data_IF_872662722026
#
_entry.id   IF_872662722026
#
_cell.length_a   1.000
_cell.length_b   1.000
_cell.length_c   1.000
_cell.angle_alpha   90.00
_cell.angle_beta   90.00
_cell.angle_gamma   90.00
#
_symmetry.space_group_name_H-M   'P 1'
#
loop_
_entity.id
_entity.type
_entity.pdbx_description
1 polymer ?
#
# COMPACT_ATOMS: atom_id res chain seq x y z
N UNK A 1 -119.29 4.72 -4.81
CA UNK A 1 -117.69 5.00 -4.86
C UNK A 1 -116.84 3.39 -4.66
N UNK A 2 -117.61 2.31 -4.22
CA UNK A 2 -116.69 1.11 -4.53
C UNK A 2 -116.31 0.47 -5.68
N UNK A 3 -116.79 0.91 -7.04
CA UNK A 3 -116.62 0.33 -8.27
C UNK A 3 -114.83 0.59 -8.71
N UNK A 4 -114.67 2.05 -8.29
CA UNK A 4 -113.35 2.63 -9.00
C UNK A 4 -112.39 2.28 -7.94
N UNK A 5 -112.38 1.78 -6.63
CA UNK A 5 -111.44 1.66 -5.54
C UNK A 5 -110.89 0.05 -6.07
N UNK A 6 -111.68 -1.09 -6.44
CA UNK A 6 -111.58 -2.58 -6.78
C UNK A 6 -110.82 -2.42 -8.13
N UNK A 7 -111.06 -1.52 -9.11
CA UNK A 7 -110.00 -1.25 -10.37
C UNK A 7 -109.06 -0.46 -10.23
N UNK A 8 -108.59 0.17 -9.21
CA UNK A 8 -107.44 0.90 -8.72
C UNK A 8 -106.40 -0.67 -8.03
N UNK A 9 -107.32 -1.08 -7.05
CA UNK A 9 -106.57 -2.06 -6.45
C UNK A 9 -105.85 -3.05 -6.98
N UNK A 10 -106.64 -3.48 -8.51
CA UNK A 10 -106.16 -4.61 -9.09
C UNK A 10 -105.27 -3.98 -9.60
N UNK A 11 -104.65 -2.94 -10.64
CA UNK A 11 -103.79 -2.29 -11.03
C UNK A 11 -102.76 -2.22 -10.57
N UNK A 12 -103.04 -1.76 -9.05
CA UNK A 12 -101.71 -1.65 -8.50
C UNK A 12 -101.23 -3.07 -7.66
N UNK A 13 -102.34 -4.49 -7.38
CA UNK A 13 -101.79 -5.45 -7.21
C UNK A 13 -100.72 -6.42 -8.59
N UNK A 14 -101.14 -5.90 -10.05
CA UNK A 14 -100.52 -6.06 -11.20
C UNK A 14 -99.14 -5.76 -11.08
N UNK A 15 -98.91 -4.07 -11.24
CA UNK A 15 -97.92 -3.59 -11.20
C UNK A 15 -96.86 -4.06 -10.13
N UNK A 16 -97.08 -4.22 -9.06
CA UNK A 16 -97.03 -4.90 -7.44
C UNK A 16 -96.08 -6.01 -7.58
N UNK A 17 -96.90 -6.99 -8.82
CA UNK A 17 -96.80 -8.37 -9.26
C UNK A 17 -95.08 -8.15 -10.20
N UNK A 18 -95.52 -7.46 -11.37
CA UNK A 18 -94.28 -7.32 -12.25
C UNK A 18 -93.13 -6.50 -11.34
N UNK A 19 -93.35 -5.25 -10.47
CA UNK A 19 -92.27 -5.12 -9.49
C UNK A 19 -91.48 -6.15 -8.98
N UNK A 20 -92.02 -7.15 -8.41
CA UNK A 20 -91.55 -8.18 -7.37
C UNK A 20 -90.81 -8.98 -8.65
N UNK A 21 -91.17 -9.49 -9.77
CA UNK A 21 -90.79 -10.50 -10.82
C UNK A 21 -89.20 -9.72 -11.28
N UNK A 22 -89.11 -8.09 -11.55
CA UNK A 22 -88.47 -7.47 -12.05
C UNK A 22 -86.95 -7.43 -10.96
N UNK A 23 -87.48 -7.15 -9.48
CA UNK A 23 -87.01 -7.53 -8.66
C UNK A 23 -85.83 -8.90 -8.72
N UNK A 24 -86.80 -9.72 -8.44
CA UNK A 24 -86.32 -11.10 -8.72
C UNK A 24 -85.28 -11.36 -9.50
N UNK A 25 -85.64 -11.00 -10.99
CA UNK A 25 -84.83 -11.06 -11.75
C UNK A 25 -83.62 -10.16 -12.11
N UNK A 26 -83.45 -9.35 -10.98
CA UNK A 26 -82.11 -8.35 -10.42
C UNK A 26 -81.66 -8.99 -9.35
N UNK A 27 -82.44 -9.20 -8.35
CA UNK A 27 -81.36 -10.15 -7.85
C UNK A 27 -80.89 -11.44 -8.05
N UNK A 28 -81.79 -12.22 -8.90
CA UNK A 28 -80.71 -13.12 -9.88
C UNK A 28 -79.43 -12.73 -10.91
N UNK A 29 -79.36 -11.94 -11.29
CA UNK A 29 -78.94 -11.46 -12.67
C UNK A 29 -77.58 -10.93 -11.27
N UNK A 30 -78.16 -10.47 -10.05
CA UNK A 30 -77.14 -9.69 -9.51
C UNK A 30 -75.78 -11.04 -8.43
N UNK A 31 -77.05 -12.17 -8.21
CA UNK A 31 -76.31 -13.17 -7.80
C UNK A 31 -75.35 -13.81 -8.93
N UNK A 32 -75.57 -13.94 -10.11
CA UNK A 32 -74.86 -14.57 -10.81
C UNK A 32 -73.58 -13.54 -11.65
N UNK A 33 -73.76 -12.48 -11.64
CA UNK A 33 -72.82 -11.28 -11.62
C UNK A 33 -71.73 -11.52 -10.15
N UNK A 34 -72.38 -11.64 -8.99
CA UNK A 34 -71.61 -11.65 -8.04
C UNK A 34 -70.70 -13.10 -7.75
N UNK A 35 -71.21 -14.08 -8.23
CA UNK A 35 -70.30 -15.70 -8.44
C UNK A 35 -69.68 -15.56 -9.23
N UNK A 36 -69.43 -14.75 -10.97
CA UNK A 36 -68.97 -14.94 -11.78
C UNK A 36 -67.64 -13.84 -11.40
N UNK A 37 -67.91 -12.87 -10.49
CA UNK A 37 -66.44 -12.36 -10.10
C UNK A 37 -65.71 -12.51 -9.40
N UNK A 38 -66.62 -13.84 -7.85
CA UNK A 38 -65.37 -14.35 -7.07
C UNK A 38 -64.76 -15.70 -8.12
N UNK A 39 -65.58 -16.09 -9.06
CA UNK A 39 -64.54 -17.27 -9.73
C UNK A 39 -63.68 -16.29 -10.55
N UNK A 40 -63.92 -15.06 -11.36
CA UNK A 40 -62.49 -14.00 -11.95
C UNK A 40 -61.64 -13.99 -10.90
N UNK A 41 -61.84 -13.26 -9.67
CA UNK A 41 -60.98 -13.41 -8.24
C UNK A 41 -60.29 -14.30 -7.83
N UNK A 42 -60.65 -15.51 -8.03
CA UNK A 42 -59.62 -16.60 -7.78
C UNK A 42 -59.07 -17.13 -8.60
N UNK A 43 -59.14 -17.06 -9.99
CA UNK A 43 -58.32 -17.23 -11.28
C UNK A 43 -57.29 -16.02 -10.74
N UNK A 44 -57.61 -14.70 -10.58
CA UNK A 44 -56.57 -13.61 -10.84
C UNK A 44 -55.35 -14.05 -9.61
N UNK A 45 -56.04 -14.73 -8.16
CA UNK A 45 -55.31 -14.87 -7.18
C UNK A 45 -54.48 -16.05 -7.44
N UNK A 46 -54.66 -17.00 -8.26
CA UNK A 46 -53.95 -17.91 -9.08
C UNK A 46 -52.80 -17.90 -9.46
N UNK A 47 -52.95 -16.79 -10.64
CA UNK A 47 -51.78 -16.41 -11.72
C UNK A 47 -51.22 -15.59 -11.07
N UNK A 48 -51.89 -14.56 -9.83
CA UNK A 48 -50.74 -13.99 -8.94
C UNK A 48 -49.66 -14.63 -7.89
N UNK A 49 -50.20 -15.65 -7.47
CA UNK A 49 -49.49 -16.81 -6.70
C UNK A 49 -48.78 -17.52 -7.53
N UNK A 50 -48.74 -17.79 -9.04
CA UNK A 50 -47.69 -18.60 -9.96
C UNK A 50 -46.77 -17.60 -9.90
N UNK A 51 -47.13 -16.47 -10.35
CA UNK A 51 -46.10 -15.38 -10.86
C UNK A 51 -45.34 -14.75 -10.08
N UNK A 52 -45.64 -14.80 -8.42
CA UNK A 52 -44.82 -14.73 -7.58
C UNK A 52 -43.76 -16.27 -7.22
N UNK A 53 -44.42 -16.83 -7.49
CA UNK A 53 -43.16 -18.48 -7.01
C UNK A 53 -42.69 -18.44 -8.24
N UNK A 54 -42.90 -18.28 -9.72
CA UNK A 54 -41.72 -17.82 -10.53
C UNK A 54 -40.88 -16.82 -10.81
N UNK A 55 -41.01 -15.78 -10.11
CA UNK A 55 -40.20 -14.73 -9.90
C UNK A 55 -39.08 -15.51 -8.88
N UNK A 56 -39.65 -15.72 -7.46
CA UNK A 56 -38.69 -16.42 -6.39
C UNK A 56 -37.77 -16.93 -7.01
N UNK A 57 -38.54 -18.02 -7.89
CA UNK A 57 -37.29 -19.11 -9.11
C UNK A 57 -36.56 -18.61 -9.33
N UNK A 58 -36.93 -17.44 -10.05
CA UNK A 58 -35.54 -16.65 -10.99
C UNK A 58 -34.54 -15.85 -10.52
N UNK A 59 -35.31 -15.28 -9.30
CA UNK A 59 -34.18 -14.72 -8.02
C UNK A 59 -33.25 -15.53 -7.63
N UNK A 60 -33.45 -16.93 -7.12
CA UNK A 60 -32.82 -17.89 -6.92
C UNK A 60 -32.28 -18.30 -8.05
N UNK A 61 -32.12 -18.50 -8.90
CA UNK A 61 -31.26 -18.60 -10.39
C UNK A 61 -30.27 -18.02 -10.44
N UNK A 62 -30.54 -16.71 -10.74
CA UNK A 62 -29.84 -15.40 -10.84
C UNK A 62 -28.67 -15.51 -9.50
N UNK A 63 -29.02 -15.83 -8.25
CA UNK A 63 -28.27 -15.73 -7.34
C UNK A 63 -27.23 -17.18 -7.50
N UNK A 64 -28.07 -18.37 -8.04
CA UNK A 64 -26.61 -19.04 -8.05
C UNK A 64 -25.94 -18.66 -8.98
N UNK A 65 -26.06 -18.56 -10.34
CA UNK A 65 -25.27 -17.91 -11.40
C UNK A 65 -24.30 -17.11 -10.97
N UNK A 66 -24.75 -15.99 -10.13
CA UNK A 66 -23.60 -15.04 -9.60
C UNK A 66 -22.56 -15.85 -8.85
N UNK A 67 -23.28 -16.71 -7.77
CA UNK A 67 -22.26 -17.25 -6.94
C UNK A 67 -21.45 -17.97 -7.62
N UNK A 68 -21.56 -18.72 -9.23
CA UNK A 68 -20.96 -19.86 -9.89
C UNK A 68 -20.38 -18.82 -10.69
N UNK A 69 -20.08 -17.23 -11.03
CA UNK A 69 -19.05 -16.27 -11.66
C UNK A 69 -18.59 -16.23 -10.89
N UNK A 70 -18.63 -15.96 -9.29
CA UNK A 70 -17.34 -16.00 -7.89
C UNK A 70 -17.09 -16.45 -8.19
N UNK A 71 -17.24 -17.51 -7.88
CA UNK A 71 -16.62 -18.90 -7.68
C UNK A 71 -15.53 -19.26 -8.84
N UNK A 72 -16.02 -18.88 -9.86
CA UNK A 72 -15.33 -19.48 -11.01
C UNK A 72 -14.18 -18.25 -10.99
N UNK A 73 -14.46 -17.47 -11.03
CA UNK A 73 -13.12 -16.11 -10.87
C UNK A 73 -12.27 -16.11 -10.02
N UNK A 74 -12.67 -16.80 -8.68
CA UNK A 74 -12.09 -16.73 -7.44
C UNK A 74 -10.71 -18.10 -8.01
N UNK A 75 -11.71 -18.82 -8.58
CA UNK A 75 -10.79 -20.45 -9.49
C UNK A 75 -9.78 -20.39 -10.38
N UNK A 76 -9.86 -18.82 -11.35
CA UNK A 76 -8.66 -18.40 -11.98
C UNK A 76 -7.83 -17.56 -11.57
N UNK A 77 -8.55 -16.77 -10.41
CA UNK A 77 -7.15 -15.92 -9.83
C UNK A 77 -6.71 -16.88 -9.01
N UNK A 78 -6.78 -17.97 -8.30
CA UNK A 78 -6.15 -18.56 -7.64
C UNK A 78 -5.11 -19.79 -8.66
N UNK A 79 -5.70 -20.37 -9.81
CA UNK A 79 -4.40 -20.99 -10.57
C UNK A 79 -3.44 -19.96 -11.17
N UNK A 80 -4.11 -18.58 -11.38
CA UNK A 80 -3.28 -17.42 -11.99
C UNK A 80 -2.12 -17.18 -10.69
N UNK A 81 -2.42 -17.38 -9.65
CA UNK A 81 -1.41 -16.95 -8.41
C UNK A 81 -0.65 -18.49 -8.68
N UNK A 82 -1.20 -19.47 -8.53
CA UNK A 82 -0.31 -20.59 -8.30
C UNK A 82 0.83 -20.95 -9.83
N UNK A 83 0.47 -20.08 -10.81
CA UNK A 83 1.19 -20.21 -12.20
C UNK A 83 2.23 -19.56 -11.64
N UNK A 84 1.75 -18.07 -11.14
CA UNK A 84 3.15 -17.00 -11.11
C UNK A 84 4.03 -17.41 -9.65
N UNK A 85 3.62 -18.28 -9.31
CA UNK A 85 4.39 -18.92 -7.58
C UNK A 85 5.36 -19.78 -8.46
N UNK A 86 4.80 -21.29 -9.19
CA UNK A 86 5.60 -21.86 -9.89
C UNK A 86 6.72 -21.05 -10.72
N UNK A 87 6.16 -20.57 -11.69
CA UNK A 87 7.33 -19.14 -12.01
C UNK A 87 8.70 -18.98 -11.60
N UNK A 88 7.93 -18.16 -10.16
CA UNK A 88 8.54 -17.43 -9.22
C UNK A 88 10.12 -18.55 -8.83
N UNK A 89 9.75 -20.19 -8.12
CA UNK A 89 10.14 -20.64 -7.83
C UNK A 89 11.28 -20.85 -8.92
N UNK A 90 10.78 -21.23 -9.99
CA UNK A 90 12.41 -21.45 -11.54
C UNK A 90 12.98 -20.37 -11.47
N UNK A 91 12.52 -19.40 -11.38
CA UNK A 91 13.31 -18.10 -11.61
C UNK A 91 14.18 -18.12 -10.48
N UNK A 92 13.73 -18.02 -9.29
CA UNK A 92 14.80 -17.96 -7.90
C UNK A 92 15.61 -19.18 -8.08
N UNK A 93 15.10 -20.37 -8.46
CA UNK A 93 16.28 -21.42 -8.55
C UNK A 93 17.43 -21.15 -9.26
N UNK A 94 16.98 -20.49 -10.66
CA UNK A 94 18.22 -19.84 -11.53
C UNK A 94 18.94 -18.39 -11.61
N UNK A 95 19.05 -18.02 -10.00
CA UNK A 95 19.27 -16.47 -10.03
C UNK A 95 20.61 -17.44 -9.28
N UNK A 96 21.74 -16.27 -9.66
CA UNK A 96 23.21 -17.08 -9.60
C UNK A 96 23.79 -15.85 -7.81
N UNK A 97 23.42 -16.59 -7.32
CA UNK A 97 24.19 -16.18 -6.04
C UNK A 97 24.63 -16.86 -5.15
N UNK A 98 25.23 -16.49 -4.18
CA UNK A 98 25.94 -17.43 -3.17
C UNK A 98 24.94 -17.92 -2.14
N UNK A 99 24.96 -19.35 -2.35
CA UNK A 99 24.39 -19.78 -0.91
C UNK A 99 25.28 -20.58 0.23
N UNK A 100 25.00 -20.19 1.46
CA UNK A 100 25.41 -20.85 2.40
C UNK A 100 24.45 -21.81 2.66
N UNK A 101 25.28 -22.26 3.70
CA UNK A 101 24.66 -23.40 4.58
C UNK A 101 24.24 -23.35 5.92
N UNK A 102 23.18 -23.79 7.00
CA UNK A 102 22.82 -23.33 7.94
C UNK A 102 24.11 -23.41 8.71
N UNK A 103 25.00 -24.79 9.03
CA UNK A 103 25.96 -25.06 9.61
C UNK A 103 26.96 -23.47 9.42
N UNK A 104 27.38 -22.97 8.11
CA UNK A 104 28.02 -21.86 7.87
C UNK A 104 27.79 -20.70 8.91
N UNK A 105 26.16 -20.43 8.48
CA UNK A 105 25.66 -19.39 9.22
C UNK A 105 25.59 -19.12 10.95
N UNK A 106 25.69 -20.82 11.52
CA UNK A 106 25.48 -21.22 12.93
C UNK A 106 27.11 -20.79 13.30
N UNK A 107 28.03 -20.88 12.90
CA UNK A 107 29.78 -21.02 13.62
C UNK A 107 29.91 -19.53 13.00
N UNK A 108 29.05 -18.64 11.49
CA UNK A 108 29.35 -17.20 11.79
C UNK A 108 28.85 -16.23 12.98
N UNK A 109 27.60 -17.09 13.57
CA UNK A 109 26.99 -16.16 14.39
C UNK A 109 27.00 -16.50 16.17
N UNK A 110 28.06 -17.80 16.23
CA UNK A 110 28.31 -18.00 17.25
C UNK A 110 27.12 -19.03 17.78
N UNK A 111 26.30 -19.87 17.03
CA UNK A 111 24.79 -20.62 17.85
C UNK A 111 23.88 -18.91 17.64
N UNK A 112 23.80 -17.95 16.50
CA UNK A 112 23.11 -16.79 16.75
C UNK A 112 22.86 -16.05 18.32
N UNK A 113 24.04 -16.29 19.09
CA UNK A 113 24.35 -15.40 20.23
C UNK A 113 23.78 -13.81 20.13
N UNK A 114 23.09 -13.84 21.09
CA UNK A 114 22.84 -12.56 21.58
C UNK A 114 23.46 -11.36 21.60
N UNK A 115 25.20 -11.36 21.94
CA UNK A 115 25.80 -10.58 22.44
C UNK A 115 26.19 -10.37 20.74
N UNK A 116 25.92 -11.17 19.78
CA UNK A 116 26.23 -10.72 18.26
C UNK A 116 25.46 -9.90 17.34
N UNK A 117 23.86 -10.19 18.32
CA UNK A 117 22.63 -8.89 17.94
C UNK A 117 22.93 -7.52 17.96
N UNK A 118 23.10 -7.03 16.51
CA UNK A 118 23.11 -5.77 15.92
C UNK A 118 21.87 -4.61 15.93
N UNK A 119 20.42 -5.76 15.30
CA UNK A 119 19.31 -4.84 15.38
C UNK A 119 18.23 -5.92 15.55
N UNK A 120 16.81 -5.44 15.31
CA UNK A 120 15.35 -6.35 15.29
C UNK A 120 14.74 -5.39 14.65
N UNK A 121 14.18 -5.56 13.48
CA UNK A 121 13.19 -5.05 12.67
C UNK A 121 12.25 -5.59 13.25
N UNK A 122 10.89 -5.17 12.03
CA UNK A 122 9.81 -6.08 11.61
C UNK A 122 9.83 -7.12 11.47
N UNK A 123 10.76 -7.31 10.22
CA UNK A 123 11.49 -8.85 9.84
C UNK A 123 12.26 -9.94 10.32
N UNK A 124 12.38 -9.53 11.55
CA UNK A 124 13.72 -10.59 12.46
C UNK A 124 14.95 -9.83 13.43
N UNK A 125 15.69 -11.10 13.65
CA UNK A 125 16.82 -10.44 14.71
C UNK A 125 17.87 -10.03 13.33
N UNK A 126 18.37 -9.15 13.50
CA UNK A 126 20.10 -9.14 12.58
C UNK A 126 21.36 -9.40 13.55
N UNK A 127 22.15 -10.38 13.24
CA UNK A 127 23.58 -10.73 13.71
C UNK A 127 24.64 -10.35 12.93
N UNK A 128 25.98 -9.81 14.00
CA UNK A 128 26.85 -9.61 12.91
C UNK A 128 27.85 -10.99 13.04
N UNK A 129 28.42 -10.92 11.92
CA UNK A 129 29.04 -12.59 11.90
C UNK A 129 30.03 -12.41 11.19
N UNK A 130 30.92 -13.27 10.91
CA UNK A 130 32.36 -13.43 9.75
C UNK A 130 31.92 -14.82 8.99
N UNK A 131 31.87 -14.72 7.41
CA UNK A 131 31.50 -15.34 6.38
C UNK A 131 32.69 -15.39 5.01
N UNK A 132 33.78 -15.90 4.68
CA UNK A 132 34.21 -16.09 3.99
C UNK A 132 35.93 -14.80 3.85
N UNK A 133 36.10 -15.19 5.32
CA UNK A 133 36.86 -13.90 5.67
C UNK A 133 36.23 -12.79 6.33
N UNK A 134 34.98 -12.19 5.84
CA UNK A 134 34.42 -10.67 5.51
C UNK A 134 33.14 -10.58 6.68
N UNK A 135 33.31 -9.52 7.36
CA UNK A 135 32.16 -9.36 8.08
C UNK A 135 30.57 -8.95 7.67
N UNK A 136 30.14 -9.85 8.13
CA UNK A 136 28.82 -9.36 7.31
C UNK A 136 27.68 -9.27 8.55
N UNK A 137 26.67 -9.02 7.73
CA UNK A 137 25.21 -8.91 8.47
C UNK A 137 24.36 -9.65 8.18
N UNK A 138 23.55 -10.58 9.42
CA UNK A 138 22.75 -11.49 8.69
C UNK A 138 21.29 -11.27 9.35
N UNK A 139 20.56 -10.90 7.95
CA UNK A 139 19.39 -11.01 8.78
C UNK A 139 18.60 -12.35 8.88
N UNK A 140 17.96 -12.52 9.68
CA UNK A 140 16.97 -13.97 9.66
C UNK A 140 15.88 -13.78 9.53
N UNK A 141 14.95 -14.02 8.59
CA UNK A 141 13.96 -13.32 8.71
C UNK A 141 12.89 -14.91 9.51
N UNK A 142 11.39 -14.42 9.95
CA UNK A 142 10.80 -14.89 11.00
C UNK A 142 10.24 -16.21 9.82
N UNK A 143 9.86 -17.20 10.11
CA UNK A 143 9.94 -18.52 9.15
C UNK A 143 7.65 -18.32 9.23
N UNK A 144 7.30 -18.21 10.32
CA UNK A 144 6.31 -18.44 11.20
C UNK A 144 5.47 -17.31 10.33
N UNK A 145 5.92 -16.38 9.09
CA UNK A 145 5.07 -15.09 8.78
C UNK A 145 5.10 -15.44 7.31
N UNK A 146 3.71 -15.65 6.51
CA UNK A 146 3.43 -15.86 5.24
C UNK A 146 3.93 -14.84 4.02
N UNK A 147 4.65 -13.52 5.38
CA UNK A 147 5.13 -12.29 4.81
C UNK A 147 6.27 -12.80 4.46
N UNK A 148 7.04 -13.26 5.06
CA UNK A 148 8.56 -13.87 5.32
C UNK A 148 9.09 -14.38 4.50
N UNK A 149 8.72 -15.38 3.91
CA UNK A 149 9.11 -15.69 2.94
C UNK A 149 8.97 -15.25 1.30
N UNK A 150 7.83 -14.65 1.08
CA UNK A 150 7.71 -13.42 0.24
C UNK A 150 8.92 -12.35 -0.11
N UNK A 151 9.14 -11.50 1.18
CA UNK A 151 10.02 -10.90 1.08
C UNK A 151 11.68 -11.28 1.04
N UNK A 152 11.99 -12.82 1.56
CA UNK A 152 13.09 -12.96 1.77
C UNK A 152 13.12 -13.37 -0.02
N UNK A 153 12.41 -14.21 -0.98
CA UNK A 153 12.40 -14.42 -2.40
C UNK A 153 12.39 -12.84 -3.26
N UNK A 154 11.60 -11.83 -2.64
CA UNK A 154 12.02 -10.70 -3.67
C UNK A 154 12.79 -9.54 -2.90
N UNK A 155 14.15 -10.20 -1.77
CA UNK A 155 14.77 -9.17 -1.98
C UNK A 155 15.95 -10.05 -2.08
N UNK A 156 16.06 -11.75 -2.66
CA UNK A 156 16.98 -12.06 -3.67
C UNK A 156 17.10 -11.68 -4.70
N UNK A 157 15.70 -11.98 -5.25
CA UNK A 157 15.43 -11.60 -6.40
C UNK A 157 15.78 -10.07 -7.08
N UNK A 158 15.89 -9.16 -6.29
CA UNK A 158 15.99 -7.64 -6.64
C UNK A 158 17.39 -7.34 -6.21
N UNK A 159 17.78 -8.04 -5.06
CA UNK A 159 19.78 -7.47 -4.95
C UNK A 159 20.44 -8.46 -5.12
N UNK A 160 20.55 -9.41 -6.04
CA UNK A 160 21.24 -10.05 -7.04
C UNK A 160 21.07 -9.16 -8.33
N UNK A 161 20.09 -8.94 -8.81
CA UNK A 161 20.33 -8.33 -9.83
C UNK A 161 20.96 -6.61 -10.02
N UNK A 162 20.83 -6.16 -9.09
CA UNK A 162 21.65 -4.44 -8.83
C UNK A 162 22.57 -4.33 -7.78
N UNK A 163 23.13 -3.56 -8.61
CA UNK A 163 24.83 -3.29 -7.90
C UNK A 163 25.12 -1.50 -8.03
N UNK A 164 25.47 -0.81 -7.03
CA UNK A 164 25.20 0.24 -6.93
C UNK A 164 25.40 0.98 -5.64
N UNK A 165 26.31 1.89 -5.40
CA UNK A 165 27.54 2.67 -4.42
C UNK A 165 26.40 2.51 -3.45
N UNK A 166 25.21 2.79 -3.35
CA UNK A 166 24.06 3.38 -2.65
C UNK A 166 22.97 2.46 -2.30
N UNK A 167 23.87 1.37 -2.41
CA UNK A 167 22.66 0.22 -2.25
C UNK A 167 23.26 -1.26 -1.76
N UNK A 168 22.51 -1.36 -0.50
CA UNK A 168 23.52 -2.31 0.11
C UNK A 168 23.49 -3.71 -0.60
N UNK A 169 24.51 -4.09 -0.31
CA UNK A 169 25.52 -5.24 -1.21
C UNK A 169 24.90 -6.83 -0.27
N UNK A 170 23.93 -7.40 -1.25
CA UNK A 170 23.85 -8.73 -1.16
C UNK A 170 24.55 -9.93 -1.13
N UNK A 171 25.49 -10.26 -0.29
CA UNK A 171 26.71 -11.00 -0.51
C UNK A 171 26.53 -12.67 -0.31
N UNK A 172 24.92 -12.84 -0.08
CA UNK A 172 24.41 -14.34 -0.16
C UNK A 172 23.11 -14.54 0.69
N UNK A 173 22.89 -15.64 0.49
CA UNK A 173 21.62 -16.11 1.46
C UNK A 173 21.32 -17.68 1.84
N UNK A 174 21.06 -18.23 3.04
CA UNK A 174 20.67 -19.42 3.22
C UNK A 174 19.38 -19.85 3.35
N UNK A 175 18.53 -19.88 2.25
CA UNK A 175 17.04 -20.06 1.62
C UNK A 175 16.40 -21.50 2.98
N UNK A 176 17.20 -22.38 3.13
CA UNK A 176 16.45 -23.42 3.87
C UNK A 176 15.74 -22.59 5.39
N UNK A 177 16.88 -21.76 5.78
CA UNK A 177 16.19 -21.26 7.04
C UNK A 177 15.67 -19.33 7.00
N UNK A 178 15.99 -19.12 5.32
CA UNK A 178 14.93 -17.78 5.14
C UNK A 178 16.29 -16.45 6.06
N UNK A 179 17.59 -16.93 5.65
CA UNK A 179 18.78 -15.51 5.90
C UNK A 179 19.37 -15.29 5.32
N UNK A 180 19.46 -13.96 5.21
CA UNK A 180 20.01 -13.01 3.98
C UNK A 180 21.35 -12.50 4.74
N UNK A 181 22.69 -12.43 4.02
CA UNK A 181 23.66 -12.01 4.32
C UNK A 181 23.96 -10.45 3.35
N UNK A 182 24.20 -9.61 4.22
CA UNK A 182 24.75 -8.59 3.23
C UNK A 182 26.18 -8.59 4.00
N UNK A 183 26.66 -7.02 3.04
CA UNK A 183 27.63 -6.32 3.73
C UNK A 183 27.33 -6.07 5.05
N UNK A 184 28.59 -5.62 5.83
CA UNK A 184 28.32 -4.83 7.36
C UNK A 184 28.17 -3.38 7.77
N UNK A 185 27.53 -2.83 7.66
CA UNK A 185 27.49 -1.34 8.10
C UNK A 185 27.95 -0.88 9.53
N UNK A 186 28.89 -0.19 9.58
CA UNK A 186 29.28 -0.04 10.90
C UNK A 186 28.66 1.34 11.88
N UNK A 187 28.17 2.11 11.17
CA UNK A 187 27.52 3.37 12.05
C UNK A 187 25.84 2.85 12.33
N UNK A 188 25.21 1.68 11.55
CA UNK A 188 24.10 1.39 11.30
C UNK A 188 22.94 1.86 10.68
N UNK A 189 22.26 2.42 11.49
CA UNK A 189 20.84 2.97 10.50
C UNK A 189 20.94 4.64 10.80
N UNK A 190 20.67 5.05 10.00
CA UNK A 190 20.40 6.27 9.52
C UNK A 190 19.13 6.67 11.04
N UNK A 191 18.40 6.79 11.36
CA UNK A 191 17.63 6.53 12.25
C UNK A 191 18.52 6.34 13.90
N UNK A 192 19.06 5.12 13.97
CA UNK A 192 19.74 5.41 15.30
C UNK A 192 20.75 6.05 15.36
N UNK A 193 21.60 6.99 14.21
CA UNK A 193 22.54 7.80 14.44
C UNK A 193 21.82 9.38 14.31
N UNK A 194 20.55 9.90 14.15
CA UNK A 194 19.89 10.84 14.04
C UNK A 194 19.70 11.06 15.42
N UNK A 195 18.99 9.85 16.36
CA UNK A 195 18.84 10.12 17.78
C UNK A 195 19.69 9.50 18.65
N UNK A 196 20.88 9.81 18.24
CA UNK A 196 22.13 9.12 18.89
C UNK A 196 21.97 8.12 19.86
N UNK A 197 21.41 7.42 19.42
CA UNK A 197 21.46 6.08 20.00
C UNK A 197 23.09 5.28 20.46
N UNK A 198 22.77 4.89 21.88
CA UNK A 198 24.10 4.56 22.40
C UNK A 198 25.50 5.58 22.23
N UNK A 199 24.70 6.69 22.51
CA UNK A 199 25.52 7.89 22.85
C UNK A 199 26.39 8.19 21.78
N UNK A 200 26.40 8.07 20.37
CA UNK A 200 27.01 8.34 19.17
C UNK A 200 26.85 9.60 18.60
N UNK A 201 28.19 10.14 18.46
CA UNK A 201 28.13 11.24 18.25
C UNK A 201 27.05 12.20 17.23
N UNK A 202 26.74 13.23 17.22
CA UNK A 202 25.55 13.33 16.05
C UNK A 202 26.69 14.21 15.00
N UNK A 203 26.22 13.24 13.65
CA UNK A 203 26.16 13.28 12.05
C UNK A 203 26.91 14.67 11.89
N UNK A 204 27.99 15.21 11.47
CA UNK A 204 28.11 16.62 10.79
C UNK A 204 27.22 16.66 9.47
N UNK A 205 27.02 18.01 9.57
CA UNK A 205 26.23 18.31 8.77
C UNK A 205 27.01 18.88 6.90
N UNK A 206 28.12 18.51 7.17
CA UNK A 206 28.63 17.88 5.31
C UNK A 206 27.94 16.44 5.34
N UNK A 207 28.43 15.73 6.13
CA UNK A 207 28.05 14.16 6.02
C UNK A 207 26.63 13.97 5.71
N UNK A 208 25.56 14.86 6.74
CA UNK A 208 23.88 15.04 6.44
C UNK A 208 23.72 15.07 4.94
N UNK A 209 24.25 16.55 4.25
CA UNK A 209 23.89 16.93 3.07
C UNK A 209 24.33 15.47 1.90
N UNK A 210 25.68 15.31 2.16
CA UNK A 210 26.23 14.35 1.11
C UNK A 210 24.86 13.02 1.53
N UNK A 211 24.64 12.43 2.73
CA UNK A 211 23.79 11.24 2.62
C UNK A 211 22.87 11.35 2.01
N UNK A 212 22.08 13.06 2.20
CA UNK A 212 21.00 13.07 1.81
C UNK A 212 21.02 12.94 0.06
N UNK A 213 22.44 13.36 -0.58
CA UNK A 213 22.38 13.41 -1.94
C UNK A 213 22.69 11.92 -2.42
N UNK A 214 22.95 10.92 -1.04
CA UNK A 214 23.82 9.74 -1.62
C UNK A 214 22.28 8.89 -1.85
N UNK A 215 21.29 8.90 -1.08
CA UNK A 215 20.30 8.64 -0.78
C UNK A 215 19.02 8.73 -2.30
N UNK A 216 19.28 9.95 -2.96
CA UNK A 216 18.60 10.87 -4.12
C UNK A 216 19.13 9.42 -5.38
N UNK A 217 20.39 9.46 -5.31
CA UNK A 217 21.75 8.97 -5.94
C UNK A 217 20.93 7.22 -6.25
N UNK A 218 20.82 6.50 -5.35
CA UNK A 218 20.64 5.40 -4.89
C UNK A 218 18.86 5.24 -5.36
N UNK A 219 17.70 6.21 -4.79
CA UNK A 219 16.83 5.95 -5.21
C UNK A 219 16.42 6.58 -6.88
N UNK A 220 17.40 7.32 -7.70
CA UNK A 220 17.12 7.72 -8.96
C UNK A 220 17.44 6.28 -9.60
N UNK A 221 18.33 5.52 -9.06
CA UNK A 221 18.97 4.33 -9.73
C UNK A 221 17.86 3.43 -9.61
N UNK A 222 17.13 2.97 -8.56
CA UNK A 222 15.92 1.96 -8.71
C UNK A 222 15.00 2.78 -9.68
N UNK A 223 14.39 3.88 -9.39
CA UNK A 223 13.23 4.31 -10.45
C UNK A 223 13.51 4.54 -11.93
N UNK A 224 15.03 4.43 -12.38
CA UNK A 224 15.97 5.02 -13.49
C UNK A 224 15.34 2.78 -14.35
N UNK A 225 15.82 1.93 -13.17
CA UNK A 225 15.44 0.46 -13.94
C UNK A 225 15.15 -0.16 -14.78
N UNK A 226 15.35 -1.11 -15.64
CA UNK A 226 14.51 -1.49 -16.89
C UNK A 226 14.44 -2.85 -16.39
N UNK A 227 13.46 -3.38 -17.26
CA UNK A 227 12.74 -2.75 -18.11
C UNK A 227 11.76 -2.06 -17.27
N UNK A 228 11.19 -1.97 -15.82
CA UNK A 228 10.44 -1.18 -15.48
C UNK A 228 10.76 -0.81 -13.89
N UNK A 229 11.18 0.44 -13.61
CA UNK A 229 11.20 0.51 -12.74
C UNK A 229 11.04 0.07 -10.76
N UNK A 230 12.00 0.29 -10.60
CA UNK A 230 11.93 -0.67 -9.09
C UNK A 230 11.26 0.89 -7.74
N UNK A 231 10.30 0.30 -7.17
CA UNK A 231 9.54 1.35 -6.44
C UNK A 231 10.16 0.48 -5.08
N UNK A 232 10.20 1.54 -4.23
CA UNK A 232 10.98 1.31 -2.78
C UNK A 232 9.89 0.58 -1.29
N UNK A 233 9.29 1.35 -1.77
CA UNK A 233 7.73 1.92 -0.98
C UNK A 233 7.73 1.68 0.75
N UNK A 234 8.96 1.15 1.51
CA UNK A 234 9.38 1.49 2.58
C UNK A 234 10.54 2.59 2.89
N UNK A 235 10.62 3.57 2.20
CA UNK A 235 11.99 4.63 2.52
C UNK A 235 11.33 4.87 3.94
N UNK A 236 12.30 5.04 5.22
CA UNK A 236 12.65 5.27 6.16
C UNK A 236 14.09 5.41 6.46
N UNK A 237 14.61 6.45 7.69
CA UNK A 237 15.65 5.99 8.15
C UNK A 237 15.96 4.82 8.42
N UNK A 238 15.35 4.38 9.49
CA UNK A 238 15.90 3.27 9.07
C UNK A 238 16.17 1.90 8.67
N UNK A 239 15.80 2.17 7.15
CA UNK A 239 16.37 1.47 6.27
C UNK A 239 17.61 2.47 5.49
N UNK A 240 18.08 3.43 5.70
CA UNK A 240 19.14 3.83 5.42
C UNK A 240 20.48 3.48 6.18
N UNK A 241 21.42 2.70 5.66
CA UNK A 241 22.79 1.99 6.50
C UNK A 241 23.59 3.04 6.41
N UNK A 242 24.66 3.15 7.54
CA UNK A 242 25.95 4.01 6.53
C UNK A 242 26.85 2.95 7.05
N UNK A 243 27.90 3.34 6.55
CA UNK A 243 29.07 2.49 6.66
C UNK A 243 30.33 3.22 7.69
N UNK A 244 31.40 2.96 8.04
CA UNK A 244 32.23 3.87 8.77
C UNK A 244 32.38 5.12 8.31
N UNK A 245 32.30 5.28 7.17
CA UNK A 245 32.82 7.06 6.41
C UNK A 245 31.48 7.55 6.19
N UNK A 246 30.29 6.91 6.70
CA UNK A 246 29.02 7.76 6.40
C UNK A 246 28.73 7.65 4.68
N UNK A 247 29.04 6.69 4.07
CA UNK A 247 28.63 6.64 2.88
C UNK A 247 27.02 5.85 3.27
N UNK A 248 25.90 6.29 2.49
CA UNK A 248 25.06 5.82 2.81
C UNK A 248 23.95 4.88 1.79
N UNK A 249 24.02 3.66 1.97
CA UNK A 249 23.19 2.68 1.43
C UNK A 249 21.32 2.46 1.48
N UNK A 250 21.09 2.22 1.20
CA UNK A 250 19.47 2.00 0.93
C UNK A 250 19.43 0.66 0.89
N UNK A 251 18.41 -0.37 2.02
CA UNK A 251 18.56 -1.36 2.39
C UNK A 251 16.88 -1.91 2.60
N UNK A 252 16.44 -3.25 2.81
CA UNK A 252 15.44 -3.69 2.86
C UNK A 252 14.19 -3.15 1.76
N UNK A 253 15.04 -3.69 0.72
CA UNK A 253 13.79 -3.95 -0.80
C UNK A 253 12.70 -4.70 -0.67
N UNK A 254 12.42 -5.86 0.59
CA UNK A 254 11.65 -6.30 0.81
C UNK A 254 10.20 -6.29 0.30
N UNK A 255 9.51 -5.37 0.68
CA UNK A 255 8.85 -4.61 0.01
C UNK A 255 8.28 -4.13 -1.75
N UNK A 256 9.68 -3.74 -2.09
CA UNK A 256 9.67 -3.35 -3.72
C UNK A 256 9.09 -4.35 -4.26
N UNK A 257 8.27 -3.34 -5.60
CA UNK A 257 7.78 -3.57 -6.56
C UNK A 257 8.50 -3.30 -7.82
N UNK A 258 8.40 -3.84 -8.50
CA UNK A 258 8.14 -3.16 -10.54
C UNK A 258 7.45 -3.02 -10.73
N UNK A 259 7.18 -1.54 -11.39
CA UNK A 259 6.16 -0.91 -11.81
C UNK A 259 6.23 -0.74 -13.58
N UNK A 260 5.34 -1.26 -14.18
CA UNK A 260 5.03 -0.93 -15.35
C UNK A 260 5.81 -0.04 -16.28
N UNK A 261 6.72 -0.34 -17.14
CA UNK A 261 7.41 1.28 -17.67
C UNK A 261 6.02 1.74 -18.29
N UNK A 262 5.18 1.62 -19.17
CA UNK A 262 3.66 1.74 -20.00
C UNK A 262 2.79 2.81 -18.31
N UNK A 263 3.41 2.78 -16.99
CA UNK A 263 2.47 3.28 -16.16
C UNK A 263 3.33 4.08 -15.32
N UNK A 264 4.67 4.33 -14.99
CA UNK A 264 5.70 4.92 -14.23
C UNK A 264 5.97 6.24 -14.43
N UNK A 265 5.04 6.81 -15.98
CA UNK A 265 4.72 8.15 -16.19
C UNK A 265 3.39 8.77 -16.96
N UNK A 266 2.72 7.79 -16.76
CA UNK A 266 1.13 8.11 -17.49
C UNK A 266 0.33 8.38 -16.35
N UNK A 267 -0.52 9.44 -16.14
CA UNK A 267 -1.90 9.70 -15.58
C UNK A 267 -2.68 9.28 -15.10
N UNK A 268 -2.75 7.76 -15.90
CA UNK A 268 -4.20 6.92 -15.67
C UNK A 268 -3.14 5.21 -15.50
N UNK A 269 -4.05 4.94 -14.28
CA UNK A 269 -4.01 3.68 -13.41
C UNK A 269 -2.20 3.38 -13.66
N UNK A 270 -2.42 2.97 -12.29
CA UNK A 270 -2.19 0.88 -12.09
C UNK A 270 -1.56 0.67 -10.66
N UNK A 271 -2.16 -0.90 -10.18
CA UNK A 271 -1.92 -1.68 -9.39
C UNK A 271 -2.51 -1.34 -8.07
N UNK A 272 -3.82 -1.47 -8.07
CA UNK A 272 -4.84 -1.68 -6.57
C UNK A 272 -4.06 -2.57 -5.73
N UNK A 273 -2.94 -1.85 -4.72
CA UNK A 273 -2.20 -3.01 -3.63
C UNK A 273 -2.28 -2.17 -2.18
N UNK A 274 -2.86 -3.11 -1.09
CA UNK A 274 -3.18 -2.41 0.47
C UNK A 274 -1.68 -1.69 0.28
N UNK A 275 -2.73 -0.42 1.23
CA UNK A 275 -0.84 0.36 1.37
C UNK A 275 -0.01 -0.38 2.51
N UNK A 276 1.23 -0.51 2.36
CA UNK A 276 2.01 -0.68 3.14
C UNK A 276 3.63 0.26 3.43
N UNK A 277 3.60 -0.09 4.47
CA UNK A 277 5.20 0.88 4.69
C UNK A 277 5.13 1.53 6.27
N UNK A 278 6.03 2.39 6.61
CA UNK A 278 6.29 2.95 8.09
C UNK A 278 5.42 3.77 8.20
N UNK A 279 4.37 4.00 9.09
CA UNK A 279 3.27 4.76 9.56
C UNK A 279 4.11 6.81 9.46
N UNK A 280 3.85 7.39 9.23
CA UNK A 280 4.19 8.81 8.65
C UNK A 280 5.02 8.92 7.69
N UNK A 281 6.04 7.96 6.99
CA UNK A 281 6.36 7.62 5.59
C UNK A 281 5.51 7.58 4.50
N UNK A 282 4.23 7.23 4.80
CA UNK A 282 4.13 6.53 3.38
C UNK A 282 3.14 7.95 2.41
N UNK A 283 3.09 7.88 1.96
CA UNK A 283 2.54 8.63 0.62
C UNK A 283 1.19 9.11 1.19
N UNK A 284 0.37 10.16 1.46
CA UNK A 284 -1.25 10.00 2.13
C UNK A 284 -1.98 9.75 0.08
N UNK A 285 -1.30 10.30 -0.81
CA UNK A 285 -2.32 10.18 -1.79
C UNK A 285 -2.40 8.48 -2.29
N UNK A 286 -0.76 7.88 -1.93
CA UNK A 286 -1.25 6.56 -2.39
C UNK A 286 -2.31 5.47 -0.80
N UNK A 287 -1.55 6.10 -0.10
CA UNK A 287 -2.67 5.32 1.13
C UNK A 287 -4.59 5.67 0.95
N UNK A 288 -4.74 6.64 0.52
CA UNK A 288 -6.35 7.01 0.13
C UNK A 288 -6.38 6.18 -1.24
N UNK A 289 -5.54 6.12 -2.49
CA UNK A 289 -5.92 5.82 -3.80
C UNK A 289 -5.61 4.31 -3.56
N UNK A 290 -5.34 4.05 -3.17
CA UNK A 290 -4.40 2.52 -3.01
C UNK A 290 -3.10 2.33 -4.82
N UNK A 291 -2.84 3.97 -5.22
CA UNK A 291 -2.03 3.98 -6.32
C UNK A 291 -0.49 4.09 -5.94
N UNK A 292 0.32 3.03 -6.22
CA UNK A 292 1.84 3.26 -6.01
C UNK A 292 2.73 4.04 -7.27
N UNK A 293 3.71 4.36 -7.01
CA UNK A 293 4.77 4.92 -8.08
C UNK A 293 5.40 5.48 -7.55
N UNK A 294 6.44 6.06 -8.37
CA UNK A 294 8.48 6.33 -7.82
C UNK A 294 7.90 7.82 -7.04
N UNK A 295 6.56 8.61 -7.23
CA UNK A 295 6.74 9.55 -6.36
C UNK A 295 6.14 9.09 -5.24
N UNK A 296 5.52 8.21 -4.96
CA UNK A 296 5.29 7.97 -3.36
C UNK A 296 6.55 7.59 -2.50
N UNK A 297 7.74 7.01 -3.16
CA UNK A 297 9.21 6.94 -2.86
C UNK A 297 9.62 8.44 -2.36
N UNK A 298 9.04 9.60 -3.11
CA UNK A 298 9.55 10.97 -3.12
C UNK A 298 8.87 11.51 -1.93
N UNK A 299 7.90 11.30 -1.96
CA UNK A 299 6.95 11.55 -0.18
C UNK A 299 7.98 11.14 0.83
N UNK A 300 8.14 9.84 0.80
CA UNK A 300 9.54 9.25 1.89
C UNK A 300 10.37 9.89 1.94
N UNK A 301 11.04 10.04 1.13
CA UNK A 301 12.23 10.98 1.18
C UNK A 301 12.03 12.20 1.23
N UNK A 302 11.41 13.11 0.79
CA UNK A 302 11.08 14.09 1.79
C UNK A 302 10.76 14.13 3.05
N UNK A 303 10.16 13.27 3.55
CA UNK A 303 10.19 13.07 5.06
C UNK A 303 11.65 12.70 5.56
N UNK A 304 12.26 12.04 5.26
CA UNK A 304 14.13 11.65 5.68
C UNK A 304 14.44 13.16 5.56
N UNK A 305 14.86 13.63 4.36
CA UNK A 305 15.45 15.13 4.82
C UNK A 305 14.63 16.10 5.65
N UNK A 306 13.40 16.17 6.14
CA UNK A 306 12.91 17.23 7.34
C UNK A 306 14.41 16.50 8.25
N UNK A 307 14.06 15.05 8.87
CA UNK A 307 14.36 14.60 10.05
C UNK A 307 16.22 14.20 9.79
N UNK A 308 17.28 14.44 8.78
CA UNK A 308 18.35 14.72 8.34
C UNK A 308 18.67 16.57 8.99
N UNK A 309 17.82 17.43 8.58
CA UNK A 309 18.07 18.74 9.27
C UNK A 309 17.77 19.09 10.72
N UNK A 310 16.71 18.23 11.18
CA UNK A 310 16.00 18.60 12.50
C UNK A 310 16.65 17.54 13.39
N UNK A 311 16.70 16.55 13.03
CA UNK A 311 16.97 14.91 14.21
C UNK A 311 15.88 14.97 15.03
N UNK A 312 14.36 15.37 14.44
CA UNK A 312 13.20 15.15 15.59
C UNK A 312 12.52 14.07 14.67
N UNK A 313 11.44 13.59 15.73
CA UNK A 313 10.65 12.34 15.16
C UNK A 313 10.08 13.03 13.55
N UNK A 314 9.01 12.29 13.29
CA UNK A 314 8.26 12.51 11.72
C UNK A 314 7.01 12.72 11.68
N UNK A 315 6.28 12.56 13.22
CA UNK A 315 5.04 13.15 13.32
C UNK A 315 4.70 14.53 13.82
N UNK A 316 4.21 15.24 12.91
CA UNK A 316 3.78 16.45 12.52
C UNK A 316 4.94 17.84 12.31
N UNK A 317 6.23 16.67 11.82
CA UNK A 317 7.42 17.35 11.57
C UNK A 317 7.59 18.36 10.49
N UNK A 318 6.48 18.11 9.28
CA UNK A 318 6.49 19.14 8.08
C UNK A 318 5.37 19.87 8.36
N UNK A 319 4.14 20.45 9.75
CA UNK A 319 3.83 21.26 9.88
C UNK A 319 4.49 22.35 10.81
N UNK A 320 5.71 21.86 11.67
CA UNK A 320 6.80 22.57 12.59
C UNK A 320 7.50 23.20 11.60
N UNK A 321 8.11 22.41 10.71
CA UNK A 321 9.36 22.99 9.89
C UNK A 321 8.84 23.87 8.71
N UNK A 322 7.35 23.95 8.61
CA UNK A 322 6.33 24.78 7.78
C UNK A 322 6.30 26.16 8.50
N UNK A 323 6.12 25.76 9.35
CA UNK A 323 5.17 26.89 10.36
C UNK A 323 7.09 28.17 10.48
N UNK A 324 7.57 27.10 11.33
CA UNK A 324 9.03 27.44 11.21
C UNK A 324 9.52 28.71 10.26
N UNK A 325 9.67 28.03 9.04
CA UNK A 325 9.88 28.60 8.14
C UNK A 325 9.22 30.24 8.38
N UNK A 326 8.09 30.30 7.87
CA UNK A 326 6.86 31.37 7.39
C UNK A 326 7.03 32.48 8.80
N UNK A 327 7.55 31.62 9.77
CA UNK A 327 7.81 32.82 11.25
C UNK A 327 9.14 33.06 11.18
N UNK A 328 10.13 32.96 10.17
CA UNK A 328 11.43 33.41 10.07
C UNK A 328 12.17 32.82 11.62
N UNK A 329 11.96 31.53 12.27
CA UNK A 329 12.31 30.87 13.45
C UNK A 329 13.05 29.68 12.55
N UNK A 330 13.16 29.41 11.76
CA UNK A 330 14.04 28.35 11.04
C UNK A 330 15.17 27.70 11.72
N UNK A 331 15.70 28.68 12.19
CA UNK A 331 16.99 28.36 12.79
C UNK A 331 16.47 27.29 14.07
N UNK A 332 15.55 28.12 14.64
CA UNK A 332 15.02 26.65 15.92
C UNK A 332 14.51 25.49 15.85
N UNK A 333 14.43 25.20 14.55
CA UNK A 333 13.96 23.57 14.53
C UNK A 333 15.18 22.71 14.23
N UNK A 334 15.98 23.32 13.70
CA UNK A 334 17.45 22.29 13.25
C UNK A 334 17.84 21.97 14.46
N UNK A 335 18.64 21.06 14.33
CA UNK A 335 19.46 19.74 15.24
C UNK A 335 20.72 20.93 16.50
N UNK A 336 20.09 21.05 16.96
CA UNK A 336 21.04 21.94 18.13
C UNK A 336 22.38 21.38 18.61
N UNK A 337 22.22 20.03 17.92
CA UNK A 337 23.69 18.95 18.64
C UNK A 337 24.92 19.22 17.60
N UNK A 338 24.14 19.78 16.89
CA UNK A 338 25.38 19.83 15.27
C UNK A 338 26.38 21.53 15.60
N UNK A 339 26.83 21.68 15.82
CA UNK A 339 27.76 23.29 15.34
C UNK A 339 27.91 23.88 14.27
N UNK A 340 27.96 24.99 13.98
CA UNK A 340 27.92 25.33 12.72
C UNK A 340 27.39 25.26 11.89
N UNK A 341 25.83 25.67 11.49
CA UNK A 341 25.11 24.85 11.02
C UNK A 341 24.83 26.19 9.54
N UNK A 342 24.71 25.66 8.81
CA UNK A 342 24.75 26.47 7.25
C UNK A 342 23.40 26.45 6.98
N UNK A 343 22.64 27.59 7.56
CA UNK A 343 21.28 28.20 7.55
C UNK A 343 20.54 27.96 6.38
N UNK A 344 21.51 28.38 5.13
CA UNK A 344 20.65 28.58 4.12
C UNK A 344 20.80 27.27 3.40
N UNK A 345 22.33 26.63 3.49
CA UNK A 345 21.96 25.32 2.56
C UNK A 345 20.59 24.23 3.87
N UNK A 346 20.89 24.50 4.91
CA UNK A 346 19.56 24.15 5.11
C UNK A 346 18.04 23.82 5.30
N UNK A 347 18.00 25.93 5.04
CA UNK A 347 16.44 26.04 4.60
C UNK A 347 16.65 25.55 2.76
N UNK A 348 17.50 25.56 2.21
CA UNK A 348 16.78 25.09 0.63
C UNK A 348 16.74 23.75 0.65
N UNK A 349 17.38 22.78 1.46
CA UNK A 349 16.89 21.70 1.75
C UNK A 349 15.46 21.57 2.19
N UNK A 350 15.29 22.36 3.64
CA UNK A 350 13.74 22.04 3.90
C UNK A 350 12.75 22.33 2.99
N UNK A 351 13.06 23.47 2.17
CA UNK A 351 12.43 23.83 0.94
C UNK A 351 11.83 23.18 -0.11
N UNK A 352 12.93 22.27 -0.52
CA UNK A 352 13.05 21.07 -1.36
C UNK A 352 12.11 20.12 -0.92
N UNK A 353 12.49 19.57 0.60
CA UNK A 353 11.79 18.58 1.07
C UNK A 353 10.19 18.86 1.41
N UNK A 354 9.89 19.79 1.50
CA UNK A 354 8.50 20.30 1.69
C UNK A 354 7.64 20.29 0.57
N UNK A 355 8.09 20.35 -0.63
CA UNK A 355 7.49 20.00 -1.69
C UNK A 355 7.93 18.47 -2.57
N UNK A 356 8.72 18.06 -1.82
CA UNK A 356 8.75 16.35 -2.23
C UNK A 356 7.20 15.89 -1.46
N UNK A 357 7.02 16.22 -0.14
CA UNK A 357 5.94 15.48 0.69
C UNK A 357 4.48 16.48 0.49
N UNK A 358 4.34 17.09 -0.79
CA UNK A 358 3.14 17.40 -1.25
C UNK A 358 2.13 16.49 -1.22
N UNK A 359 0.77 16.97 -1.12
CA UNK A 359 0.11 15.79 -1.35
C UNK A 359 -0.24 15.27 -2.46
N UNK A 360 -0.04 16.18 -3.66
CA UNK A 360 -0.50 15.52 -4.85
C UNK A 360 0.63 15.29 -5.09
N UNK A 361 1.09 13.66 -6.11
CA UNK A 361 2.03 13.42 -6.58
C UNK A 361 2.66 14.44 -7.98
N UNK A 362 1.43 14.71 -8.39
CA UNK A 362 2.28 16.09 -9.54
C UNK A 362 2.76 17.11 -9.29
N UNK A 363 2.36 17.84 -8.19
CA UNK A 363 3.30 18.65 -7.35
C UNK A 363 4.51 18.62 -6.55
N UNK A 364 4.97 17.49 -6.90
CA UNK A 364 6.01 16.86 -6.05
C UNK A 364 6.83 17.00 -7.30
N UNK A 365 8.64 17.63 -7.16
CA UNK A 365 9.28 17.61 -8.10
C UNK A 365 10.22 16.11 -8.41
N UNK A 366 10.35 16.39 -9.57
CA UNK A 366 11.11 15.41 -10.55
C UNK A 366 12.68 15.08 -9.73
N UNK A 367 12.64 13.54 -9.58
CA UNK A 367 13.93 13.24 -8.72
C UNK A 367 15.65 13.66 -9.62
N UNK A 368 15.30 13.13 -10.78
CA UNK A 368 16.57 13.17 -11.75
C UNK A 368 16.98 14.82 -11.92
N UNK A 369 15.68 15.61 -12.36
CA UNK A 369 16.24 16.79 -12.95
C UNK A 369 15.93 17.95 -12.00
N UNK A 370 15.29 17.82 -10.56
CA UNK A 370 15.08 18.95 -9.77
C UNK A 370 15.83 18.68 -8.03
N UNK A 371 15.49 17.60 -7.37
CA UNK A 371 15.99 16.90 -6.57
C UNK A 371 17.49 16.64 -6.70
N UNK A 372 17.73 15.92 -7.42
CA UNK A 372 19.47 15.24 -7.20
C UNK A 372 20.43 16.60 -7.69
N UNK A 373 20.00 17.95 -8.87
CA UNK A 373 20.66 18.45 -9.16
C UNK A 373 21.10 19.64 -7.76
N UNK A 374 19.85 19.98 -6.83
CA UNK A 374 19.62 20.53 -5.82
C UNK A 374 20.00 20.01 -4.71
N UNK A 375 20.05 18.84 -4.58
CA UNK A 375 21.33 18.32 -3.52
C UNK A 375 22.68 17.60 -3.34
N UNK A 376 23.19 17.89 -4.94
CA UNK A 376 24.01 18.15 -5.57
C UNK A 376 25.17 19.51 -5.16
N UNK A 377 23.87 20.24 -5.28
CA UNK A 377 24.72 22.20 -5.22
C UNK A 377 24.89 21.90 -3.38
N UNK A 378 23.83 21.83 -3.08
CA UNK A 378 24.03 21.81 -1.47
C UNK A 378 25.09 20.68 -0.68
N UNK A 379 25.48 19.30 -1.31
CA UNK A 379 26.57 18.92 -0.56
C UNK A 379 28.01 19.45 -1.16
N UNK A 380 28.32 19.73 -2.33
CA UNK A 380 29.40 20.32 -2.79
C UNK A 380 29.85 21.91 -2.86
N UNK A 381 28.81 22.47 -2.31
CA UNK A 381 29.13 24.12 -1.65
C UNK A 381 30.65 23.60 -0.72
N UNK A 382 30.26 22.63 0.09
CA UNK A 382 31.21 22.21 1.60
C UNK A 382 32.19 21.45 1.10
N UNK A 383 32.94 21.30 -0.13
CA UNK A 383 34.06 20.48 -0.56
C UNK A 383 34.98 21.48 -1.37
N UNK A 384 34.53 22.85 -1.30
CA UNK A 384 35.48 24.13 -1.53
C UNK A 384 36.01 24.69 -0.96
N UNK A 385 35.32 24.98 0.96
CA UNK A 385 35.55 25.47 1.47
C UNK A 385 36.98 24.90 2.18
N UNK A 386 37.41 23.68 1.86
CA UNK A 386 38.76 22.87 2.51
C UNK A 386 40.14 22.55 1.63
N UNK A 387 39.78 23.59 0.19
CA UNK A 387 41.24 23.88 -0.06
C UNK A 387 41.72 24.98 -0.24
#
# INVERSE_FOLDING_TARGET
MACREAVLAKLKASEIEKFREEEEQNVEKARLAEEAALALAEVETQKAKAALEAAEMSQRLAEIETQKRKLAELKVKHEKEQRIRTLQEVVYNSIPYRRYDIKEIQVATNGFDNALKIGEGGYGPVFKGVLDHTIVAIKVLKPDLAHGERQFQQEVLILSKIRHPNMVLLLGACPEFGCLVYEHMENGSLEDRLFQKDETPPIPWKNRFKIAYEIATGLLFLHQSKPDPIVHRDMKPGNILLDKNYVSKISDVGLARLVPASIANKTTQYRMTGAAGTFCYIDPEYQQTGLLGVKSDIFSFGMILLQIITAKPPMGLSHIVEEAIKKGNFMNVLDPNVPNCPVEEALACAKLALKCIEYRKRDRPDLATVILPELNRISHIWNSDEE
#
